data_IF_254930020211
#
_entry.id   IF_254930020211
#
_cell.length_a   1.000
_cell.length_b   1.000
_cell.length_c   1.000
_cell.angle_alpha   90.00
_cell.angle_beta   90.00
_cell.angle_gamma   90.00
#
_symmetry.space_group_name_H-M   'P 1'
#
loop_
_entity.id
_entity.type
_entity.pdbx_description
1 polymer ?
#
# COMPACT_ATOMS: atom_id res chain seq x y z
N UNK A 1 20.25 7.77 11.08
CA UNK A 1 19.20 6.81 10.22
C UNK A 1 18.37 7.62 9.79
N UNK A 2 17.84 7.13 8.54
CA UNK A 2 16.37 7.47 7.79
C UNK A 2 15.83 6.58 8.28
N UNK A 3 14.82 7.02 8.99
CA UNK A 3 13.68 5.52 9.62
C UNK A 3 12.51 5.15 8.41
N UNK A 4 12.62 4.28 7.55
CA UNK A 4 12.16 4.02 6.46
C UNK A 4 10.85 3.19 7.00
N UNK A 5 9.56 4.54 6.70
CA UNK A 5 8.37 3.98 6.93
C UNK A 5 8.01 2.63 6.17
N UNK A 6 7.33 1.84 6.62
CA UNK A 6 6.53 0.95 5.85
C UNK A 6 5.40 0.63 7.03
N UNK A 7 4.65 0.03 5.97
CA UNK A 7 3.40 -0.28 6.35
C UNK A 7 3.38 -2.09 6.12
N UNK A 8 2.31 -2.71 7.87
CA UNK A 8 2.39 -4.14 7.93
C UNK A 8 1.29 -4.89 7.65
N UNK A 9 0.65 -6.03 6.86
CA UNK A 9 0.08 -6.26 6.92
C UNK A 9 -0.50 -7.42 8.51
N UNK A 10 -1.50 -8.36 8.38
CA UNK A 10 -1.65 -8.82 9.69
C UNK A 10 -0.41 -10.18 10.33
N UNK A 11 0.21 -10.44 8.84
CA UNK A 11 1.28 -11.54 8.97
C UNK A 11 2.83 -10.96 9.41
N UNK A 12 2.22 -9.46 9.67
CA UNK A 12 4.16 -8.50 10.15
C UNK A 12 4.75 -8.99 9.04
N UNK A 13 4.58 -9.27 7.93
CA UNK A 13 4.98 -8.23 6.74
C UNK A 13 4.97 -7.20 6.14
N UNK A 14 6.05 -6.34 5.95
CA UNK A 14 6.44 -5.13 5.74
C UNK A 14 6.33 -5.02 3.97
N UNK A 15 6.00 -3.91 3.96
CA UNK A 15 6.07 -2.79 2.51
C UNK A 15 6.35 -1.77 2.30
N UNK A 16 6.98 -1.32 1.77
CA UNK A 16 7.81 -0.21 1.58
C UNK A 16 7.78 0.77 0.13
N UNK A 17 8.03 1.45 -0.28
CA UNK A 17 8.22 2.40 -1.34
C UNK A 17 8.70 1.74 -2.41
N UNK A 18 8.47 1.77 -3.65
CA UNK A 18 8.72 0.84 -4.41
C UNK A 18 8.35 -0.54 -4.60
N UNK A 19 7.22 -1.18 -3.70
CA UNK A 19 7.03 -2.50 -3.91
C UNK A 19 5.57 -2.69 -4.60
N UNK A 20 5.17 -3.34 -5.69
CA UNK A 20 4.47 -3.85 -6.33
C UNK A 20 3.66 -4.17 -5.24
N UNK A 21 1.80 -3.82 -5.28
CA UNK A 21 0.82 -4.52 -4.56
C UNK A 21 -0.17 -4.31 -4.90
N UNK A 22 -0.84 -5.43 -4.31
CA UNK A 22 -2.46 -5.58 -4.57
C UNK A 22 -2.77 -5.23 -3.37
N UNK A 23 -4.06 -4.06 -3.25
CA UNK A 23 -4.39 -3.52 -2.14
C UNK A 23 -6.07 -3.79 -2.34
N UNK A 24 -6.55 -4.67 -1.07
CA UNK A 24 -8.37 -4.62 -0.82
C UNK A 24 -8.63 -3.68 0.18
N UNK A 25 -9.95 -3.50 -0.57
CA UNK A 25 -10.87 -2.34 0.79
C UNK A 25 -12.04 -2.88 1.31
N UNK A 26 -12.94 -2.58 2.09
CA UNK A 26 -14.31 -3.17 2.32
C UNK A 26 -15.44 -2.52 1.12
N UNK A 27 -14.32 -1.84 0.07
CA UNK A 27 -15.10 -1.33 -1.21
C UNK A 27 -14.61 -1.25 -2.05
N UNK A 28 -13.27 -2.38 -2.01
CA UNK A 28 -12.34 -2.28 -3.38
C UNK A 28 -11.60 -3.88 -3.11
N UNK A 29 -12.11 -4.39 -4.18
CA UNK A 29 -12.58 -6.11 -4.21
C UNK A 29 -10.42 -6.22 -4.61
N UNK A 30 -10.32 -5.38 -4.98
CA UNK A 30 -8.11 -5.26 -5.38
C UNK A 30 -8.29 -4.17 -6.24
N UNK A 31 -6.75 -3.39 -6.15
CA UNK A 31 -6.28 -2.64 -6.92
C UNK A 31 -4.89 -2.97 -6.97
N UNK A 32 -4.08 -3.25 -8.06
CA UNK A 32 -2.58 -3.43 -8.19
C UNK A 32 -1.72 -2.12 -8.42
N UNK A 33 -0.77 -1.95 -7.78
CA UNK A 33 -0.10 -0.70 -8.32
C UNK A 33 1.34 -0.52 -7.46
N UNK A 34 2.38 -0.14 -7.68
CA UNK A 34 3.38 0.44 -7.01
C UNK A 34 3.10 1.76 -5.78
N UNK A 35 3.85 0.96 -4.39
CA UNK A 35 4.24 1.70 -3.37
C UNK A 35 4.97 3.41 -3.68
N UNK A 36 4.40 4.66 -3.36
CA UNK A 36 4.92 5.84 -4.07
C UNK A 36 5.45 6.54 -2.75
N UNK A 37 4.16 6.67 -1.73
CA UNK A 37 4.97 7.17 -0.88
C UNK A 37 3.85 6.22 0.91
N UNK A 38 4.65 6.36 1.40
CA UNK A 38 4.14 5.64 2.84
C UNK A 38 3.91 6.61 3.87
N UNK A 39 2.69 7.03 5.15
CA UNK A 39 2.62 7.83 6.25
C UNK A 39 2.39 7.24 7.02
N UNK A 40 2.08 8.19 8.10
CA UNK A 40 1.82 7.24 9.43
C UNK A 40 0.23 6.36 9.71
N UNK A 41 -0.49 6.98 8.76
CA UNK A 41 -2.10 6.84 8.37
C UNK A 41 -2.13 5.99 7.27
N UNK A 42 -1.50 5.92 6.57
CA UNK A 42 -2.00 4.74 4.90
C UNK A 42 -0.55 5.34 4.24
N UNK A 43 -0.83 5.01 2.82
CA UNK A 43 0.12 4.51 1.65
C UNK A 43 -0.87 5.28 0.23
N UNK A 44 0.38 5.79 -0.42
CA UNK A 44 -0.05 6.24 -1.78
C UNK A 44 0.45 4.83 -2.74
N UNK A 45 -0.27 3.96 -3.71
CA UNK A 45 0.08 3.88 -5.07
C UNK A 45 0.03 4.23 -6.59
N UNK A 46 1.07 4.21 -7.45
CA UNK A 46 0.87 4.59 -8.74
C UNK A 46 -0.13 3.33 -9.64
N UNK A 47 -1.25 3.26 -9.73
CA UNK A 47 -1.95 2.00 -10.66
C UNK A 47 -1.42 2.45 -12.19
N UNK A 48 -0.98 3.40 -12.50
CA UNK A 48 -0.53 4.10 -14.31
C UNK A 48 -1.71 4.54 -14.31
N UNK A 49 -2.64 5.42 -13.75
CA UNK A 49 -3.08 6.70 -13.33
C UNK A 49 -2.60 7.32 -13.59
N UNK A 50 -3.26 9.11 -14.04
CA UNK A 50 -2.90 10.51 -14.25
C UNK A 50 -2.42 10.67 -12.23
N UNK A 51 -3.04 10.25 -11.54
CA UNK A 51 -2.42 10.53 -10.15
C UNK A 51 -2.70 9.26 -9.44
N UNK A 52 -1.82 9.34 -8.20
CA UNK A 52 -1.46 7.71 -6.81
C UNK A 52 -3.16 8.27 -6.35
N UNK A 53 -2.96 6.83 -6.04
CA UNK A 53 -4.49 6.73 -5.08
C UNK A 53 -3.61 6.95 -3.79
N UNK A 54 -4.43 7.00 -2.59
CA UNK A 54 -4.26 7.04 -1.45
C UNK A 54 -5.17 5.57 -0.75
N UNK A 55 -4.69 5.05 0.01
CA UNK A 55 -5.26 4.33 1.02
C UNK A 55 -4.66 4.31 2.45
N UNK A 56 -5.65 4.51 3.38
CA UNK A 56 -5.67 4.37 4.93
C UNK A 56 -5.73 2.77 5.42
N UNK A 57 -4.35 3.33 6.46
CA UNK A 57 -4.03 1.41 6.72
C UNK A 57 -5.38 0.71 7.59
N UNK A 58 -6.32 1.66 8.19
CA UNK A 58 -7.29 1.02 8.69
C UNK A 58 -8.59 0.43 7.54
N UNK A 59 -8.14 1.17 6.37
CA UNK A 59 -9.26 0.81 5.44
C UNK A 59 -8.77 -0.66 4.78
N UNK A 60 -7.46 -0.86 4.69
CA UNK A 60 -7.08 -1.84 4.03
C UNK A 60 -7.30 -3.06 4.70
N UNK A 61 -8.00 -4.36 3.81
CA UNK A 61 -8.61 -5.52 4.29
C UNK A 61 -7.02 -6.41 4.45
N UNK A 62 -6.48 -6.02 3.46
CA UNK A 62 -5.44 -7.54 2.60
C UNK A 62 -4.58 -5.94 1.86
N UNK A 63 -3.62 -6.40 2.00
CA UNK A 63 -2.43 -5.98 1.45
C UNK A 63 -1.39 -7.23 0.65
N UNK A 64 -1.01 -7.78 -0.74
CA UNK A 64 -0.38 -8.40 -0.75
C UNK A 64 0.91 -7.98 -1.80
N UNK A 65 2.25 -8.52 -2.36
CA UNK A 65 2.77 -8.15 -2.63
C UNK A 65 3.03 -8.53 -4.37
N UNK A 66 2.68 -8.12 -5.44
CA UNK A 66 2.73 -8.55 -6.54
C UNK A 66 3.69 -9.31 -7.17
N UNK A 67 3.78 -10.27 -7.51
CA UNK A 67 5.36 -11.35 -8.12
C UNK A 67 5.93 -10.68 -9.36
#
# INVERSE_FOLDING_TARGET
MQTEYCIRNSDKKAFFIGDEVTIKTNTLEGLTGVITHITCKGLYINNGGKKDKYFRADEIVKITQYK
#
